data_IF_635158427999
#
_entry.id   IF_635158427999
#
_cell.length_a   1.000
_cell.length_b   1.000
_cell.length_c   1.000
_cell.angle_alpha   90.00
_cell.angle_beta   90.00
_cell.angle_gamma   90.00
#
_symmetry.space_group_name_H-M   'P 1'
#
loop_
_entity.id
_entity.type
_entity.pdbx_description
1 polymer ?
#
# COMPACT_ATOMS: atom_id res chain seq x y z
N UNK A 1 -23.55 -7.34 17.37
CA UNK A 1 -22.27 -6.37 17.23
C UNK A 1 -21.46 -6.49 18.10
N UNK A 2 -20.60 -7.55 18.09
CA UNK A 2 -19.71 -8.40 18.87
C UNK A 2 -18.76 -7.22 19.09
N UNK A 3 -18.13 -7.05 20.32
CA UNK A 3 -17.46 -6.21 21.15
C UNK A 3 -16.11 -6.35 20.76
N UNK A 4 -15.61 -5.72 19.76
CA UNK A 4 -14.03 -5.41 19.15
C UNK A 4 -12.85 -4.88 20.71
N UNK A 5 -12.34 -5.64 21.11
CA UNK A 5 -11.44 -4.86 21.94
C UNK A 5 -10.50 -3.62 21.38
N UNK A 6 -11.27 -2.94 22.15
CA UNK A 6 -10.36 -1.23 21.82
C UNK A 6 -8.85 -1.32 21.31
N UNK A 7 -8.04 -1.16 20.77
CA UNK A 7 -6.45 -0.92 20.85
C UNK A 7 -6.43 0.26 21.24
N UNK A 8 -4.79 0.31 21.67
CA UNK A 8 -4.59 1.58 22.09
C UNK A 8 -3.45 2.04 21.69
N UNK A 9 -3.15 3.22 21.44
CA UNK A 9 -2.51 4.17 20.35
C UNK A 9 -0.72 4.37 21.21
N UNK A 10 0.31 3.95 20.44
CA UNK A 10 1.25 4.03 21.18
C UNK A 10 2.19 5.29 20.29
N UNK A 11 1.90 6.74 21.41
CA UNK A 11 2.32 7.57 20.35
C UNK A 11 3.67 7.76 19.99
N UNK A 12 4.34 7.43 20.93
CA UNK A 12 5.73 7.60 20.86
C UNK A 12 6.46 6.73 19.50
N UNK A 13 5.86 5.45 19.36
CA UNK A 13 6.28 4.95 17.88
C UNK A 13 5.57 5.27 17.05
N UNK A 14 4.23 6.19 16.58
CA UNK A 14 4.07 6.48 16.04
C UNK A 14 4.45 8.08 15.10
N UNK A 15 3.77 8.48 14.00
CA UNK A 15 4.31 8.81 12.92
C UNK A 15 3.31 9.92 12.50
N UNK A 16 3.48 11.42 12.37
CA UNK A 16 2.53 12.25 11.88
C UNK A 16 2.82 11.94 10.39
N UNK A 17 1.56 12.00 9.33
CA UNK A 17 1.66 12.19 7.85
C UNK A 17 2.13 13.66 7.80
N UNK A 18 2.77 14.65 8.16
CA UNK A 18 2.49 15.85 7.78
C UNK A 18 3.68 16.10 6.57
N UNK A 19 4.66 15.52 6.31
CA UNK A 19 5.50 15.50 5.06
C UNK A 19 4.84 14.86 3.84
N UNK A 20 4.37 14.02 4.09
CA UNK A 20 3.49 13.31 2.70
C UNK A 20 2.24 14.11 2.58
N UNK A 21 2.15 15.45 3.20
CA UNK A 21 0.70 16.44 2.70
C UNK A 21 -0.47 15.95 3.56
N UNK A 22 -0.66 14.53 4.68
CA UNK A 22 -1.88 14.20 5.27
C UNK A 22 -1.72 14.66 6.41
N UNK A 23 -1.37 16.32 6.93
CA UNK A 23 -1.37 16.53 8.52
C UNK A 23 -2.33 16.21 9.80
N UNK A 24 -4.01 15.74 9.72
CA UNK A 24 -4.69 15.47 10.24
C UNK A 24 -4.49 13.81 10.58
N UNK A 25 -3.51 12.79 9.92
CA UNK A 25 -3.37 12.05 9.95
C UNK A 25 -2.13 11.19 10.63
N UNK A 26 -2.36 10.61 11.68
CA UNK A 26 -0.98 9.72 11.90
C UNK A 26 -1.08 8.24 11.30
N UNK A 27 0.12 8.06 11.18
CA UNK A 27 0.60 6.49 10.96
C UNK A 27 0.73 5.80 12.74
N UNK A 28 -0.45 5.45 13.13
CA UNK A 28 0.02 4.80 14.23
C UNK A 28 0.02 3.58 14.41
N UNK A 29 0.66 3.39 15.54
CA UNK A 29 1.78 1.88 16.16
C UNK A 29 0.16 1.60 16.99
N UNK A 30 -0.69 0.52 16.86
CA UNK A 30 -1.58 0.38 17.94
C UNK A 30 -1.43 -1.22 18.71
N UNK A 31 -1.30 -0.65 20.07
CA UNK A 31 -1.53 -2.24 20.89
C UNK A 31 -2.77 -2.80 20.94
N UNK A 32 -3.05 -3.95 20.78
CA UNK A 32 -4.48 -4.84 21.00
C UNK A 32 -4.33 -5.01 22.60
N UNK A 33 -5.72 -5.73 23.00
CA UNK A 33 -5.92 -6.65 24.06
C UNK A 33 -5.07 -7.54 24.25
N UNK A 34 -4.36 -8.18 23.40
CA UNK A 34 -3.47 -9.56 23.44
C UNK A 34 -2.08 -8.94 23.42
N UNK A 35 -1.64 -8.51 23.44
CA UNK A 35 -0.71 -7.37 23.39
C UNK A 35 0.18 -7.21 22.19
N UNK A 36 -0.41 -7.51 20.85
CA UNK A 36 -0.39 -7.78 19.35
C UNK A 36 0.26 -6.31 18.81
N UNK A 37 0.70 -5.96 17.97
CA UNK A 37 0.93 -4.71 17.48
C UNK A 37 0.15 -4.79 15.83
N UNK A 38 -0.47 -3.61 16.04
CA UNK A 38 -1.15 -3.65 14.26
C UNK A 38 -0.97 -1.77 14.11
N UNK A 39 -1.02 -1.68 13.10
CA UNK A 39 -0.77 -0.10 12.15
C UNK A 39 -2.24 0.26 11.60
N UNK A 40 -2.44 1.22 11.85
CA UNK A 40 -3.35 1.84 11.79
C UNK A 40 -3.28 3.48 11.08
N UNK A 41 -3.76 3.81 10.83
CA UNK A 41 -3.72 5.13 9.85
C UNK A 41 -5.14 5.96 10.82
N UNK A 42 -4.50 6.92 11.89
CA UNK A 42 -5.49 7.93 12.67
C UNK A 42 -6.06 9.06 11.94
N UNK A 43 -6.88 8.91 11.73
CA UNK A 43 -7.65 10.66 11.59
C UNK A 43 -7.75 11.24 13.35
N UNK A 44 -7.01 12.74 13.15
CA UNK A 44 -6.64 13.35 14.71
C UNK A 44 -7.77 13.74 15.01
N UNK A 45 -8.99 14.56 13.98
CA UNK A 45 -10.20 15.47 14.38
C UNK A 45 -10.86 13.94 14.45
N UNK A 46 -11.06 12.87 13.67
CA UNK A 46 -12.29 11.75 14.23
C UNK A 46 -11.92 11.12 15.46
N UNK A 47 -10.58 10.68 15.95
CA UNK A 47 -10.35 10.43 17.26
C UNK A 47 -10.95 11.70 18.77
N UNK A 48 -10.44 13.05 18.52
CA UNK A 48 -10.81 13.47 19.14
C UNK A 48 -12.38 13.95 19.52
N UNK A 49 -13.28 14.13 18.32
CA UNK A 49 -14.53 14.20 18.33
C UNK A 49 -14.88 13.31 18.58
N UNK A 50 -14.80 11.55 18.76
CA UNK A 50 -14.95 10.77 19.23
C UNK A 50 -15.96 9.69 18.25
N UNK A 51 -15.85 10.21 16.87
CA UNK A 51 -16.08 9.75 16.02
C UNK A 51 -15.39 8.59 14.89
N UNK A 52 -14.41 7.94 15.68
CA UNK A 52 -13.16 7.31 15.07
C UNK A 52 -14.08 6.02 14.16
N UNK A 53 -14.05 5.86 12.86
CA UNK A 53 -14.62 4.97 12.41
C UNK A 53 -13.32 3.96 12.54
N UNK A 54 -13.78 2.61 12.88
CA UNK A 54 -12.84 1.36 12.73
C UNK A 54 -12.66 1.14 11.18
N UNK A 55 -11.41 0.83 10.72
CA UNK A 55 -11.46 0.39 9.36
C UNK A 55 -11.20 -0.79 9.30
N UNK A 56 -11.19 -0.89 8.01
CA UNK A 56 -10.93 -2.58 7.80
C UNK A 56 -9.25 -3.29 7.65
N UNK A 57 -8.95 -3.91 9.01
CA UNK A 57 -7.80 -4.68 8.77
C UNK A 57 -7.49 -5.58 7.43
N UNK A 58 -8.14 -5.82 7.18
CA UNK A 58 -8.05 -6.86 5.58
C UNK A 58 -7.96 -6.04 4.21
N UNK A 59 -6.90 -4.85 4.48
CA UNK A 59 -7.30 -4.06 3.08
C UNK A 59 -6.80 -4.91 1.73
N UNK A 60 -7.45 -4.90 0.86
CA UNK A 60 -6.96 -5.43 -0.84
C UNK A 60 -5.71 -5.26 -1.15
N UNK A 61 -5.12 -4.05 -1.04
CA UNK A 61 -4.11 -3.90 -0.88
C UNK A 61 -2.53 -3.86 -0.66
N UNK A 62 -2.95 -4.69 0.86
CA UNK A 62 -1.87 -5.60 1.76
C UNK A 62 -1.59 -6.95 1.75
N UNK A 63 -2.84 -7.77 0.85
CA UNK A 63 -2.98 -9.07 -0.04
C UNK A 63 -1.40 -9.28 -0.36
N UNK A 64 -0.45 -10.18 -0.17
CA UNK A 64 0.55 -10.73 -0.63
C UNK A 64 0.01 -11.94 -1.95
N UNK A 65 -0.24 -11.25 -3.05
CA UNK A 65 -0.80 -11.96 -4.23
C UNK A 65 -0.77 -11.04 -5.24
N UNK A 66 -1.22 -11.79 -6.64
CA UNK A 66 -1.83 -10.83 -7.89
C UNK A 66 -3.03 -9.84 -6.96
N UNK A 67 -2.53 -8.45 -7.23
CA UNK A 67 -3.70 -7.62 -7.35
C UNK A 67 -5.31 -7.77 -7.56
N UNK A 68 -5.76 -7.57 -7.08
CA UNK A 68 -7.54 -7.48 -7.74
C UNK A 68 -7.63 -6.96 -8.92
N UNK A 69 -7.97 -7.85 -9.95
CA UNK A 69 -8.46 -7.43 -11.29
C UNK A 69 -8.75 -6.19 -11.52
N UNK A 70 -9.63 -5.40 -11.00
CA UNK A 70 -9.72 -3.83 -10.56
C UNK A 70 -9.07 -3.07 -10.46
N UNK A 71 -7.85 -3.49 -8.90
CA UNK A 71 -6.76 -2.54 -9.26
C UNK A 71 -6.05 -2.98 -10.48
N UNK A 72 -5.69 -3.75 -10.95
CA UNK A 72 -4.72 -3.87 -11.98
C UNK A 72 -5.12 -3.30 -13.27
N UNK A 73 -6.42 -3.36 -13.55
CA UNK A 73 -7.05 -2.36 -14.76
C UNK A 73 -6.69 -0.72 -14.43
N UNK A 74 -7.47 -0.26 -13.04
CA UNK A 74 -6.43 0.62 -12.60
C UNK A 74 -5.57 1.57 -12.79
N UNK A 75 -4.19 0.20 -12.35
CA UNK A 75 -2.81 0.56 -12.51
C UNK A 75 -1.90 0.37 -14.10
N UNK A 76 -2.42 -0.56 -14.18
CA UNK A 76 -1.86 -1.11 -15.62
C UNK A 76 -2.71 -1.49 -17.49
N UNK A 77 -3.70 -0.80 -17.16
CA UNK A 77 -4.97 -1.06 -17.78
C UNK A 77 -4.77 -2.60 -18.22
N UNK A 78 -5.42 -2.85 -19.67
CA UNK A 78 -5.62 -3.67 -20.44
C UNK A 78 -3.95 -5.12 -20.59
N UNK A 79 -3.21 -4.48 -20.50
CA UNK A 79 -1.86 -4.84 -21.39
C UNK A 79 -0.86 -4.35 -20.24
N UNK A 80 0.22 -5.53 -19.94
CA UNK A 80 1.54 -5.48 -19.07
C UNK A 80 2.39 -5.03 -19.76
N UNK A 81 2.93 -3.86 -18.86
CA UNK A 81 4.42 -3.26 -19.67
C UNK A 81 5.54 -3.71 -19.14
N UNK A 82 6.96 -3.46 -20.26
CA UNK A 82 8.37 -3.89 -19.45
C UNK A 82 8.50 -3.02 -18.48
N UNK A 83 8.41 -1.71 -18.63
CA UNK A 83 8.94 -0.67 -18.04
C UNK A 83 10.64 -0.65 -17.95
N UNK A 84 11.32 -1.64 -18.21
CA UNK A 84 12.75 -1.28 -18.28
C UNK A 84 13.60 -0.11 -19.25
N UNK A 85 14.43 0.40 -18.91
CA UNK A 85 15.18 1.67 -19.26
C UNK A 85 15.38 1.37 -20.86
N UNK A 86 14.95 1.96 -21.67
CA UNK A 86 15.70 1.58 -23.26
C UNK A 86 16.80 2.93 -22.68
N UNK A 87 17.49 2.43 -24.23
CA UNK A 87 18.96 3.55 -24.54
C UNK A 87 18.76 4.76 -24.15
N UNK A 88 17.34 5.48 -24.24
CA UNK A 88 16.93 6.93 -23.95
C UNK A 88 16.82 7.32 -22.73
N UNK A 89 16.96 6.02 -21.63
CA UNK A 89 16.22 6.46 -20.70
C UNK A 89 14.64 6.35 -20.18
N UNK A 90 14.08 6.13 -21.55
CA UNK A 90 12.39 6.13 -21.52
C UNK A 90 12.17 4.43 -20.64
N UNK A 91 10.81 4.60 -20.29
CA UNK A 91 10.61 3.26 -19.92
C UNK A 91 10.19 2.34 -21.46
N UNK A 92 10.32 1.06 -21.05
CA UNK A 92 10.01 0.40 -21.99
C UNK A 92 8.55 0.07 -22.25
N UNK A 93 7.70 0.10 -23.33
CA UNK A 93 6.49 -0.05 -23.82
C UNK A 93 6.11 -1.29 -24.09
N UNK A 94 6.84 -2.02 -23.98
CA UNK A 94 6.92 -3.57 -24.74
C UNK A 94 5.64 -4.31 -23.97
N UNK A 95 4.54 -5.18 -24.86
CA UNK A 95 3.91 -6.06 -23.71
C UNK A 95 4.63 -7.02 -23.19
N UNK A 96 3.98 -8.05 -21.95
CA UNK A 96 4.44 -8.45 -21.07
C UNK A 96 3.45 -9.47 -20.89
N UNK A 97 4.03 -11.15 -19.97
CA UNK A 97 3.21 -11.73 -19.78
C UNK A 97 2.70 -11.63 -18.27
N UNK A 98 3.44 -11.35 -17.42
CA UNK A 98 3.51 -10.81 -16.14
C UNK A 98 4.59 -9.43 -15.53
N UNK A 99 3.48 -8.80 -14.36
CA UNK A 99 4.11 -7.91 -13.96
C UNK A 99 5.64 -7.92 -13.74
N UNK A 100 6.27 -6.84 -14.18
CA UNK A 100 7.76 -6.89 -13.40
C UNK A 100 8.52 -7.84 -14.47
N UNK A 101 8.03 -8.21 -15.38
CA UNK A 101 8.71 -9.16 -16.19
C UNK A 101 9.53 -8.38 -17.09
N UNK A 102 11.14 -8.82 -17.65
CA UNK A 102 11.66 -7.85 -18.67
C UNK A 102 10.99 -8.45 -19.98
N UNK A 103 10.77 -7.65 -21.37
CA UNK A 103 10.67 -7.64 -22.45
C UNK A 103 11.74 -8.62 -23.12
N UNK A 104 11.47 -9.87 -24.43
CA UNK A 104 12.84 -10.14 -24.78
C UNK A 104 13.83 -9.62 -25.04
N UNK A 105 13.67 -8.32 -25.51
CA UNK A 105 14.79 -7.51 -25.99
C UNK A 105 15.15 -7.25 -24.39
N UNK A 106 15.04 -6.85 -23.67
CA UNK A 106 15.58 -6.13 -22.19
C UNK A 106 15.92 -7.77 -21.48
N UNK A 107 15.41 -9.14 -21.41
CA UNK A 107 16.26 -10.31 -21.58
C UNK A 107 17.51 -10.83 -21.80
N UNK A 108 17.36 -10.05 -22.66
CA UNK A 108 18.56 -10.91 -23.91
C UNK A 108 19.53 -10.12 -23.34
N UNK A 109 19.57 -8.64 -22.79
CA UNK A 109 20.72 -7.45 -22.29
C UNK A 109 21.17 -7.80 -21.43
N UNK A 110 20.56 -8.74 -20.34
CA UNK A 110 20.83 -8.63 -18.35
C UNK A 110 21.41 -10.34 -18.60
N UNK A 111 21.74 -10.68 -19.71
CA UNK A 111 22.16 -12.21 -19.84
C UNK A 111 23.68 -11.99 -20.10
N UNK A 112 24.21 -10.56 -20.00
CA UNK A 112 25.94 -10.46 -20.44
C UNK A 112 26.30 -9.60 -19.07
#
# INVERSE_FOLDING_TARGET
MSDRPGSLIDYERSACLCDVGAPDYLAAVCVTNAGDEVLWLVSKTALAGGRAQHGDPSQPHEGLGRLPATMRERIWGDSLRCGRPTSAGQPCRQRVKEPGLACGLHTAKAAT
#
